data_IF_824233351842
#
_entry.id   IF_824233351842
#
_cell.length_a   1.000
_cell.length_b   1.000
_cell.length_c   1.000
_cell.angle_alpha   90.00
_cell.angle_beta   90.00
_cell.angle_gamma   90.00
#
_symmetry.space_group_name_H-M   'P 1'
#
loop_
_entity.id
_entity.type
_entity.pdbx_description
1 polymer ?
#
# COMPACT_ATOMS: atom_id res chain seq x y z
N UNK A 1 -29.43 40.34 -8.87
CA UNK A 1 -30.26 40.89 -7.98
C UNK A 1 -29.84 40.86 -6.50
N UNK A 2 -30.34 41.79 -5.80
CA UNK A 2 -29.28 42.01 -4.48
C UNK A 2 -28.69 41.61 -3.79
N UNK A 3 -27.46 41.74 -3.50
CA UNK A 3 -27.04 42.79 -2.11
C UNK A 3 -27.22 42.98 -0.80
N UNK A 4 -25.99 42.53 -0.42
CA UNK A 4 -25.66 43.71 0.69
C UNK A 4 -24.59 43.14 1.53
N UNK A 5 -23.49 43.63 1.49
CA UNK A 5 -22.49 44.76 2.85
C UNK A 5 -22.29 44.36 3.83
N UNK A 6 -21.39 43.96 4.35
CA UNK A 6 -20.05 45.24 4.55
C UNK A 6 -19.41 44.80 5.93
N UNK A 7 -18.04 45.22 5.91
CA UNK A 7 -16.93 45.56 6.81
C UNK A 7 -15.96 45.44 6.87
N UNK A 8 -14.98 46.48 6.21
CA UNK A 8 -13.49 47.08 5.74
C UNK A 8 -12.99 47.39 7.01
N UNK A 9 -11.39 47.39 7.05
CA UNK A 9 -10.39 48.50 7.95
C UNK A 9 -10.07 48.66 9.21
N UNK A 10 -9.27 49.04 9.77
CA UNK A 10 -8.33 49.59 10.26
C UNK A 10 -7.05 49.37 10.34
N UNK A 11 -5.76 49.76 9.99
CA UNK A 11 -4.58 49.58 10.18
C UNK A 11 -4.25 50.92 10.43
N UNK A 12 -3.27 51.19 11.63
CA UNK A 12 -3.01 52.16 12.29
C UNK A 12 -1.34 51.92 12.54
N UNK A 13 -0.23 52.84 12.01
CA UNK A 13 1.18 52.41 12.42
C UNK A 13 1.52 54.04 12.88
N UNK A 14 2.11 54.08 14.21
CA UNK A 14 3.09 55.26 14.54
C UNK A 14 4.06 54.99 15.34
N UNK A 15 5.52 55.46 15.57
CA UNK A 15 7.06 55.75 15.35
C UNK A 15 7.08 56.14 16.51
N UNK A 16 8.51 55.72 17.29
CA UNK A 16 8.68 56.09 18.52
C UNK A 16 9.20 57.72 19.07
N UNK A 17 8.90 57.72 20.59
CA UNK A 17 10.00 58.60 21.46
C UNK A 17 9.81 58.08 22.60
N UNK A 18 11.54 58.84 23.30
CA UNK A 18 11.85 58.34 24.79
C UNK A 18 11.36 58.95 25.82
N UNK A 19 11.56 58.55 27.09
CA UNK A 19 12.16 59.11 27.95
C UNK A 19 11.33 59.92 29.01
N UNK A 20 11.20 59.20 30.44
CA UNK A 20 11.49 60.12 32.01
C UNK A 20 10.72 59.21 32.90
N UNK A 21 11.72 59.14 34.17
CA UNK A 21 11.60 57.80 34.76
C UNK A 21 10.45 58.06 35.68
N UNK A 22 9.86 56.69 37.25
CA UNK A 22 9.64 57.09 38.31
C UNK A 22 9.45 55.42 38.77
N UNK A 23 9.89 55.47 40.17
CA UNK A 23 10.74 54.70 40.45
C UNK A 23 9.09 53.32 40.77
N UNK A 24 9.35 52.47 40.54
CA UNK A 24 8.22 51.14 40.74
C UNK A 24 8.31 50.52 41.92
N UNK A 25 6.98 50.45 42.89
CA UNK A 25 6.48 49.96 44.27
C UNK A 25 7.29 48.46 44.18
N UNK A 26 7.43 47.66 44.73
CA UNK A 26 8.48 46.58 44.97
C UNK A 26 6.94 45.89 44.75
N UNK A 27 7.18 44.91 44.05
CA UNK A 27 5.94 43.52 43.46
C UNK A 27 5.97 42.77 44.90
N UNK A 28 4.71 42.52 45.47
CA UNK A 28 4.16 41.42 46.18
C UNK A 28 4.26 39.79 45.61
N UNK A 29 4.65 38.83 46.44
CA UNK A 29 5.66 37.97 46.32
C UNK A 29 4.21 36.87 45.53
N UNK A 30 4.73 36.78 44.25
CA UNK A 30 3.32 35.82 43.42
C UNK A 30 3.54 34.77 44.12
N UNK A 31 1.78 34.49 44.02
CA UNK A 31 1.26 32.97 44.40
C UNK A 31 1.84 32.20 43.86
N UNK A 32 2.82 30.79 44.22
CA UNK A 32 3.06 29.84 43.76
C UNK A 32 2.06 28.73 42.77
N UNK A 33 2.36 28.55 41.36
CA UNK A 33 1.10 28.05 40.33
C UNK A 33 1.33 26.49 41.61
N UNK A 34 0.11 26.34 41.76
CA UNK A 34 -0.44 24.91 42.07
C UNK A 34 -0.37 23.83 41.10
N UNK A 35 0.44 22.48 41.16
CA UNK A 35 0.81 21.82 39.88
C UNK A 35 -0.86 21.56 39.39
N UNK A 36 -0.94 22.00 38.39
CA UNK A 36 -2.48 20.99 37.64
C UNK A 36 -1.77 19.62 37.78
N UNK A 37 -2.97 18.85 37.99
CA UNK A 37 -2.97 17.20 37.75
C UNK A 37 -2.79 17.40 35.72
N UNK A 38 -1.70 16.51 36.44
CA UNK A 38 -0.77 15.95 34.92
C UNK A 38 -2.14 14.72 34.76
N UNK A 39 -2.87 15.38 33.54
CA UNK A 39 -3.36 14.26 32.79
C UNK A 39 -2.72 12.73 32.43
N UNK A 40 -2.42 11.86 32.79
CA UNK A 40 -1.75 10.43 31.95
C UNK A 40 -1.66 11.27 30.55
N UNK A 41 -0.60 11.29 30.04
CA UNK A 41 0.16 11.12 29.15
C UNK A 41 -0.69 9.57 28.32
N UNK A 42 -1.60 9.38 27.41
CA UNK A 42 -1.98 9.07 26.94
C UNK A 42 -0.39 7.63 26.60
N UNK A 43 -0.13 6.49 27.37
CA UNK A 43 0.94 5.78 26.44
C UNK A 43 0.38 5.05 25.66
N UNK A 44 1.01 5.39 24.85
CA UNK A 44 0.95 5.31 23.31
C UNK A 44 1.55 3.71 22.98
N UNK A 45 0.41 3.03 23.47
CA UNK A 45 0.25 1.46 22.95
C UNK A 45 1.54 1.27 21.68
N UNK A 46 2.43 0.65 21.60
CA UNK A 46 3.18 0.46 20.61
C UNK A 46 2.22 -0.28 19.52
N UNK A 47 1.49 -0.02 18.62
CA UNK A 47 1.33 -0.47 17.66
C UNK A 47 1.39 -2.56 17.91
N UNK A 48 0.57 -2.72 18.17
CA UNK A 48 0.30 -4.56 18.92
C UNK A 48 0.24 -5.29 17.89
N UNK A 49 1.39 -5.54 16.87
CA UNK A 49 1.35 -6.26 15.17
C UNK A 49 0.65 -7.56 15.82
N UNK A 50 -0.57 -7.89 15.31
CA UNK A 50 -1.06 -8.95 15.34
C UNK A 50 0.15 -10.18 15.02
N UNK A 51 0.80 -10.97 16.12
CA UNK A 51 1.73 -12.14 15.35
C UNK A 51 1.41 -13.07 14.49
N UNK A 52 1.83 -13.31 13.31
CA UNK A 52 0.88 -14.21 12.20
C UNK A 52 0.69 -15.42 13.26
N UNK A 53 1.27 -16.14 14.49
CA UNK A 53 0.62 -16.90 15.16
C UNK A 53 -0.50 -16.33 15.96
N UNK A 54 -0.92 -15.03 15.94
CA UNK A 54 -2.07 -14.87 16.79
C UNK A 54 -3.36 -14.76 15.35
N UNK A 55 -3.00 -14.14 13.86
CA UNK A 55 -3.84 -14.41 12.73
C UNK A 55 -4.54 -15.97 12.99
N UNK A 56 -3.74 -16.89 12.97
CA UNK A 56 -4.02 -18.28 12.87
C UNK A 56 -5.02 -18.14 14.03
N UNK A 57 -4.99 -18.28 15.06
CA UNK A 57 -5.68 -18.98 16.83
C UNK A 57 -6.90 -18.03 16.77
N UNK A 58 -6.63 -16.75 16.70
CA UNK A 58 -7.72 -15.78 16.59
C UNK A 58 -8.56 -15.21 15.82
N UNK A 59 -7.88 -14.99 14.51
CA UNK A 59 -8.73 -13.84 13.33
C UNK A 59 -9.42 -14.85 12.43
N UNK A 60 -8.73 -16.42 12.17
CA UNK A 60 -8.79 -17.05 11.02
C UNK A 60 -9.88 -17.90 12.06
N UNK A 61 -10.14 -18.51 13.58
CA UNK A 61 -11.28 -18.88 14.10
C UNK A 61 -12.42 -18.23 14.18
N UNK A 62 -12.22 -16.80 14.55
CA UNK A 62 -12.92 -15.99 14.80
C UNK A 62 -14.46 -16.43 13.83
N UNK A 63 -15.63 -16.62 13.89
CA UNK A 63 -16.55 -16.17 12.81
C UNK A 63 -16.70 -14.90 12.05
N UNK A 64 -17.01 -14.45 11.18
CA UNK A 64 -16.90 -13.02 10.14
C UNK A 64 -17.49 -12.40 10.58
N UNK A 65 -19.25 -12.50 11.17
CA UNK A 65 -19.65 -11.17 11.74
C UNK A 65 -18.88 -10.66 12.97
N UNK A 66 -18.27 -11.79 13.57
CA UNK A 66 -17.30 -11.32 15.32
C UNK A 66 -16.77 -10.06 14.94
N UNK A 67 -15.98 -9.90 13.57
CA UNK A 67 -14.79 -9.48 13.33
C UNK A 67 -15.27 -8.05 12.92
N UNK A 68 -16.39 -7.83 12.54
CA UNK A 68 -17.00 -6.49 12.14
C UNK A 68 -17.67 -5.65 13.27
N UNK A 69 -17.29 -4.15 13.13
CA UNK A 69 -18.59 -3.56 13.87
C UNK A 69 -19.77 -3.66 13.34
N UNK A 70 -20.57 -3.00 14.86
CA UNK A 70 -22.07 -3.31 14.65
C UNK A 70 -23.11 -2.37 13.54
N UNK A 71 -22.21 -1.17 13.25
CA UNK A 71 -23.05 -0.15 12.02
C UNK A 71 -21.33 0.02 11.36
N UNK A 72 -21.52 -0.42 9.61
CA UNK A 72 -20.47 -0.33 9.55
C UNK A 72 -21.01 0.48 7.64
N UNK A 73 -20.69 1.18 7.14
CA UNK A 73 -21.79 2.20 5.77
C UNK A 73 -20.95 0.85 4.46
N UNK A 74 -19.58 0.29 4.66
CA UNK A 74 -19.10 -0.59 3.26
C UNK A 74 -18.30 -1.47 4.03
N UNK A 75 -17.84 -2.70 3.67
CA UNK A 75 -16.64 -3.29 3.95
C UNK A 75 -15.45 -2.89 4.14
N UNK A 76 -15.24 -1.42 3.59
CA UNK A 76 -14.34 -0.69 3.86
C UNK A 76 -13.99 0.04 5.48
N UNK A 77 -15.32 0.29 6.02
CA UNK A 77 -15.02 0.69 7.16
C UNK A 77 -15.80 -0.75 8.29
N UNK A 78 -15.57 -1.77 8.31
CA UNK A 78 -16.51 -2.98 8.78
C UNK A 78 -15.54 -3.67 9.66
N UNK A 79 -13.90 -3.35 9.57
CA UNK A 79 -13.29 -4.70 10.44
C UNK A 79 -12.86 -3.58 12.14
N UNK A 80 -13.86 -4.06 12.79
CA UNK A 80 -13.73 -3.77 14.14
C UNK A 80 -11.98 -4.10 14.78
N UNK A 81 -11.04 -2.97 14.58
CA UNK A 81 -9.83 -2.97 15.08
C UNK A 81 -9.77 -2.68 16.37
N UNK A 82 -10.97 -2.07 17.40
CA UNK A 82 -10.73 -1.83 18.49
C UNK A 82 -10.99 -2.97 19.24
N UNK A 83 -11.81 -3.95 18.96
CA UNK A 83 -11.71 -4.91 19.52
C UNK A 83 -10.80 -5.99 19.35
N UNK A 84 -10.37 -6.68 17.91
CA UNK A 84 -9.47 -7.06 17.70
C UNK A 84 -7.96 -7.31 17.16
N UNK A 85 -7.69 -5.81 17.19
CA UNK A 85 -6.38 -5.09 17.33
C UNK A 85 -6.12 -4.84 15.81
N UNK A 86 -4.92 -4.64 15.44
CA UNK A 86 -4.45 -4.17 14.37
C UNK A 86 -4.68 -5.03 12.88
N UNK A 87 -4.73 -4.60 11.84
CA UNK A 87 -4.79 -5.99 10.64
C UNK A 87 -3.21 -5.64 10.35
N UNK A 88 -2.79 -6.66 9.89
CA UNK A 88 -1.95 -6.73 9.24
C UNK A 88 -1.43 -7.19 7.54
N UNK A 89 -0.54 -6.73 6.78
CA UNK A 89 -0.47 -7.67 5.26
C UNK A 89 -0.32 -9.24 5.71
N UNK A 90 0.58 -9.37 6.13
CA UNK A 90 1.00 -10.79 6.36
C UNK A 90 -0.42 -12.22 7.12
N UNK A 91 -1.27 -11.40 7.79
CA UNK A 91 -2.25 -11.82 8.23
C UNK A 91 -3.49 -12.18 7.31
N UNK A 92 -3.33 -10.99 5.94
CA UNK A 92 -4.13 -10.82 5.33
C UNK A 92 -3.90 -12.09 3.97
N UNK A 93 -2.42 -12.13 3.82
CA UNK A 93 -1.91 -13.42 3.22
C UNK A 93 -2.55 -14.95 3.88
N UNK A 94 -2.10 -15.15 4.88
CA UNK A 94 -2.39 -16.05 5.94
C UNK A 94 -3.89 -16.42 5.26
N UNK A 95 -5.30 -15.62 5.33
CA UNK A 95 -6.37 -15.81 5.06
C UNK A 95 -6.70 -16.27 3.84
N UNK A 96 -6.16 -15.14 2.83
CA UNK A 96 -6.36 -15.43 1.52
C UNK A 96 -5.84 -17.05 1.17
N UNK A 97 -4.35 -17.30 1.23
CA UNK A 97 -3.35 -18.05 0.14
C UNK A 97 -3.46 -19.58 1.24
N UNK A 98 -3.35 -19.42 1.82
CA UNK A 98 -4.00 -20.75 3.02
C UNK A 98 -5.00 -21.26 3.09
N UNK A 99 -5.72 -20.39 4.17
CA UNK A 99 -7.23 -20.26 4.41
C UNK A 99 -8.13 -20.39 3.51
N UNK A 100 -7.97 -19.61 2.39
CA UNK A 100 -8.97 -19.53 1.61
C UNK A 100 -10.24 -18.52 2.10
N UNK A 101 -10.05 -18.03 2.97
CA UNK A 101 -11.37 -17.12 3.49
C UNK A 101 -11.59 -15.90 3.42
N UNK A 102 -11.68 -15.70 1.69
CA UNK A 102 -11.93 -14.40 0.93
C UNK A 102 -12.85 -13.66 1.41
N UNK A 103 -14.11 -13.82 1.92
CA UNK A 103 -14.98 -12.91 2.63
C UNK A 103 -14.78 -12.47 3.78
N UNK A 104 -13.70 -12.86 4.71
CA UNK A 104 -13.52 -12.60 5.84
C UNK A 104 -12.04 -11.19 5.71
N UNK A 105 -11.07 -11.70 4.60
CA UNK A 105 -10.33 -11.14 4.40
C UNK A 105 -10.26 -9.33 3.71
N UNK A 106 -11.57 -9.42 2.80
CA UNK A 106 -11.91 -8.35 2.21
C UNK A 106 -12.00 -7.20 3.28
N UNK A 107 -12.97 -6.83 4.29
CA UNK A 107 -12.66 -6.22 5.34
C UNK A 107 -11.26 -6.10 6.37
N UNK A 108 -10.50 -6.84 6.28
CA UNK A 108 -9.09 -7.07 6.95
C UNK A 108 -7.93 -5.71 6.11
N UNK A 109 -8.56 -6.55 4.19
CA UNK A 109 -7.16 -5.85 3.53
C UNK A 109 -7.84 -3.87 3.61
N UNK A 110 -8.95 -3.68 3.90
CA UNK A 110 -9.53 -2.02 3.87
C UNK A 110 -8.30 -1.25 5.29
N UNK A 111 -8.27 -2.40 6.23
CA UNK A 111 -7.94 -2.05 7.53
C UNK A 111 -6.09 -1.57 6.83
N UNK A 112 -5.43 -2.36 5.95
CA UNK A 112 -4.38 -2.48 6.20
C UNK A 112 -3.97 -0.90 5.12
N UNK A 113 -4.57 -1.18 3.84
CA UNK A 113 -4.47 0.28 3.09
C UNK A 113 -4.47 1.44 3.27
N UNK A 114 -4.91 1.86 4.60
CA UNK A 114 -4.90 2.96 5.31
C UNK A 114 -3.00 3.26 5.82
N UNK A 115 -2.99 1.97 6.06
CA UNK A 115 -1.14 1.82 6.87
C UNK A 115 -0.31 1.78 5.82
N UNK A 116 -0.56 1.74 4.66
CA UNK A 116 0.36 1.91 3.58
C UNK A 116 0.97 3.05 3.34
N UNK A 117 0.04 4.34 4.05
CA UNK A 117 0.21 6.10 4.11
C UNK A 117 1.29 6.07 4.69
N UNK A 118 2.40 6.59 3.83
CA UNK A 118 4.06 6.90 4.48
C UNK A 118 4.95 6.03 4.63
N UNK A 119 4.82 4.51 3.94
CA UNK A 119 6.06 3.94 3.40
C UNK A 119 6.97 4.40 3.67
N UNK A 120 7.38 5.72 2.68
CA UNK A 120 8.14 5.98 1.84
C UNK A 120 9.15 7.15 3.15
N UNK A 121 8.57 7.39 4.22
CA UNK A 121 9.02 8.72 5.54
C UNK A 121 9.25 8.20 6.27
N UNK A 122 8.81 6.96 6.99
CA UNK A 122 9.14 6.72 8.54
C UNK A 122 9.37 4.72 8.23
N UNK A 123 9.55 4.29 7.07
CA UNK A 123 10.10 2.68 7.29
C UNK A 123 9.22 1.81 7.34
N UNK A 124 8.30 2.51 8.22
CA UNK A 124 7.20 1.30 8.80
C UNK A 124 5.94 0.97 7.90
N UNK A 125 6.63 0.07 6.84
CA UNK A 125 5.11 -0.54 5.78
C UNK A 125 4.98 -1.58 6.07
N UNK A 126 3.74 -2.00 5.78
CA UNK A 126 3.07 -3.36 6.45
C UNK A 126 3.88 -4.75 5.21
N UNK A 127 4.21 -3.92 4.19
CA UNK A 127 4.52 -4.70 3.59
C UNK A 127 6.32 -4.92 3.36
N UNK A 128 6.56 -4.37 4.41
CA UNK A 128 8.42 -4.30 4.14
C UNK A 128 8.99 -6.06 4.05
N UNK A 129 8.35 -6.61 4.80
CA UNK A 129 8.67 -8.11 4.96
C UNK A 129 8.94 -8.59 3.51
N UNK A 130 8.60 -8.22 2.56
CA UNK A 130 8.29 -8.78 0.80
C UNK A 130 9.10 -7.34 0.09
N UNK A 131 10.06 -6.72 1.01
CA UNK A 131 10.71 -5.57 0.30
C UNK A 131 9.77 -5.04 -1.02
N UNK A 132 8.49 -4.59 -0.04
CA UNK A 132 7.77 -3.86 -0.86
C UNK A 132 7.40 -2.10 -0.34
N UNK A 133 8.67 -1.83 0.33
CA UNK A 133 8.80 -0.63 0.99
C UNK A 133 8.40 0.46 0.63
N UNK A 134 7.94 1.07 -0.47
CA UNK A 134 7.39 2.34 -1.10
C UNK A 134 5.65 2.33 -0.89
N UNK A 135 5.43 3.46 -0.60
CA UNK A 135 3.73 3.85 -0.31
C UNK A 135 2.92 2.90 -1.84
N UNK A 136 3.36 3.10 -2.94
CA UNK A 136 3.20 2.22 -4.08
C UNK A 136 2.63 1.41 -4.37
N UNK A 137 3.87 0.69 -3.66
CA UNK A 137 3.89 -0.97 -3.84
C UNK A 137 3.53 -1.34 -2.69
N UNK A 138 2.67 -0.91 -2.06
CA UNK A 138 2.35 -1.42 -0.86
C UNK A 138 0.87 -1.05 -0.87
N UNK A 139 0.17 0.18 -1.44
CA UNK A 139 -1.21 0.25 -1.94
C UNK A 139 -1.19 -0.98 -2.97
N UNK A 140 -0.24 -0.74 -4.32
CA UNK A 140 -0.58 -1.93 -5.31
C UNK A 140 -0.91 -3.29 -4.52
N UNK A 141 -0.05 -4.02 -3.98
CA UNK A 141 0.00 -5.24 -2.83
C UNK A 141 -1.24 -5.29 -2.47
N UNK A 142 -1.78 -4.54 -1.61
CA UNK A 142 -3.22 -4.19 -1.00
C UNK A 142 -4.46 -4.30 -1.95
N UNK A 143 -4.31 -3.47 -3.23
CA UNK A 143 -5.47 -3.32 -3.80
C UNK A 143 -5.24 -4.59 -4.53
N UNK A 144 -4.28 -5.43 -5.33
CA UNK A 144 -4.11 -6.64 -5.73
C UNK A 144 -4.67 -7.88 -5.02
N UNK A 145 -4.40 -8.02 -3.71
CA UNK A 145 -5.81 -8.20 -2.92
C UNK A 145 -7.01 -8.70 -2.50
N UNK A 146 -7.21 -7.00 -2.73
CA UNK A 146 -8.80 -6.60 -2.51
C UNK A 146 -9.41 -6.74 -4.16
N UNK A 147 -8.93 -7.09 -5.30
CA UNK A 147 -9.08 -7.81 -6.18
C UNK A 147 -9.70 -9.56 -6.28
N UNK A 148 -8.21 -9.86 -5.68
CA UNK A 148 -8.42 -11.12 -5.56
C UNK A 148 -9.54 -11.77 -5.32
N UNK A 149 -9.80 -11.30 -3.64
CA UNK A 149 -10.64 -11.81 -2.53
C UNK A 149 -12.39 -10.95 -3.71
N UNK A 150 -12.21 -10.14 -4.08
CA UNK A 150 -13.45 -9.83 -4.68
C UNK A 150 -13.95 -10.78 -5.93
N UNK A 151 -12.76 -11.08 -6.60
CA UNK A 151 -13.20 -12.14 -7.28
C UNK A 151 -13.56 -13.57 -7.08
N UNK A 152 -12.74 -14.16 -5.79
CA UNK A 152 -13.10 -15.17 -5.12
C UNK A 152 -14.22 -15.79 -4.41
N UNK A 153 -14.45 -14.45 -3.67
CA UNK A 153 -15.30 -14.94 -2.71
C UNK A 153 -16.55 -15.49 -2.81
N UNK A 154 -17.48 -15.83 -1.60
CA UNK A 154 -18.56 -16.74 -1.59
C UNK A 154 -19.46 -16.52 -3.00
N UNK A 155 -19.91 -14.65 -3.26
CA UNK A 155 -20.35 -13.96 -4.17
C UNK A 155 -19.32 -13.49 -5.28
N UNK A 156 -18.98 -13.55 -5.95
CA UNK A 156 -17.76 -12.90 -6.59
C UNK A 156 -18.47 -11.65 -7.34
N UNK A 157 -17.48 -10.63 -7.01
CA UNK A 157 -17.87 -9.19 -7.54
C UNK A 157 -16.78 -8.89 -8.36
N UNK A 158 -17.12 -9.02 -9.74
CA UNK A 158 -15.90 -8.89 -10.53
C UNK A 158 -15.91 -7.57 -11.24
N UNK A 159 -16.62 -7.00 -11.01
CA UNK A 159 -16.70 -5.29 -11.00
C UNK A 159 -15.58 -4.24 -10.21
N UNK A 160 -15.54 -4.68 -8.79
CA UNK A 160 -14.81 -4.18 -7.61
C UNK A 160 -13.47 -5.03 -8.29
N UNK A 161 -13.80 -6.75 -8.20
CA UNK A 161 -12.36 -6.74 -8.50
C UNK A 161 -11.48 -6.40 -9.91
N UNK A 162 -11.88 -5.93 -11.25
CA UNK A 162 -11.52 -5.50 -12.14
C UNK A 162 -10.47 -3.71 -11.47
N UNK A 163 -11.95 -3.38 -10.81
CA UNK A 163 -11.21 -2.03 -10.41
C UNK A 163 -10.14 -1.62 -9.38
N UNK A 164 -9.93 -2.80 -8.79
CA UNK A 164 -8.98 -2.95 -7.52
C UNK A 164 -7.31 -3.11 -8.52
N UNK A 165 -7.63 -4.04 -9.28
CA UNK A 165 -6.70 -4.48 -10.42
C UNK A 165 -6.36 -3.23 -11.28
N UNK A 166 -6.88 -2.43 -11.59
CA UNK A 166 -6.80 -1.70 -12.70
C UNK A 166 -6.07 -0.82 -11.23
N UNK A 167 -6.21 -0.38 -10.48
CA UNK A 167 -5.84 0.74 -9.17
C UNK A 167 -4.30 -0.22 -9.02
N UNK A 168 -4.35 -1.25 -8.84
CA UNK A 168 -3.19 -1.53 -8.62
C UNK A 168 -2.28 -1.58 -9.68
N UNK A 169 -2.25 -1.55 -10.83
CA UNK A 169 -0.92 -1.67 -11.73
C UNK A 169 -1.34 -0.31 -12.29
N UNK A 170 -2.01 0.98 -12.45
CA UNK A 170 -1.78 2.13 -12.35
C UNK A 170 -0.58 2.68 -10.72
N UNK A 171 -0.59 2.24 -9.83
CA UNK A 171 0.42 2.51 -8.85
C UNK A 171 1.59 1.67 -9.22
N UNK A 172 1.78 0.50 -9.63
CA UNK A 172 2.48 -0.63 -10.26
C UNK A 172 2.39 -1.11 -11.42
N UNK A 173 2.92 -1.16 -12.24
CA UNK A 173 2.31 -1.80 -13.51
C UNK A 173 3.11 -2.77 -13.51
N UNK A 174 4.01 -3.01 -13.30
CA UNK A 174 5.01 -4.44 -12.97
C UNK A 174 4.48 -5.41 -11.85
N UNK A 175 3.28 -4.92 -11.11
CA UNK A 175 2.87 -5.72 -10.42
C UNK A 175 2.75 -7.02 -10.92
N UNK A 176 3.47 -7.83 -10.69
CA UNK A 176 2.96 -9.60 -11.28
C UNK A 176 1.73 -10.20 -10.75
N UNK A 177 1.33 -9.80 -9.57
CA UNK A 177 0.12 -10.69 -8.95
C UNK A 177 -1.22 -10.10 -9.49
N UNK A 178 -1.13 -8.76 -10.19
CA UNK A 178 -2.20 -7.89 -10.40
C UNK A 178 -2.06 -8.54 -12.05
N UNK A 179 -1.23 -8.31 -12.76
CA UNK A 179 -1.59 -9.05 -13.95
C UNK A 179 -1.68 -10.06 -14.40
N UNK A 180 -1.18 -11.07 -12.77
CA UNK A 180 -1.59 -12.66 -12.93
C UNK A 180 -3.24 -12.56 -13.43
N UNK A 181 -3.72 -12.05 -11.99
CA UNK A 181 -5.13 -12.31 -11.20
C UNK A 181 -5.92 -11.02 -12.29
N UNK A 182 -5.44 -10.20 -12.93
CA UNK A 182 -6.22 -9.86 -13.95
C UNK A 182 -6.80 -10.33 -14.85
N UNK A 183 -5.46 -11.15 -15.73
CA UNK A 183 -5.40 -11.97 -17.01
C UNK A 183 -6.33 -12.96 -16.39
N UNK A 184 -6.20 -14.13 -15.40
CA UNK A 184 -7.57 -14.68 -14.92
C UNK A 184 -8.87 -14.05 -14.62
N UNK A 185 -9.25 -12.67 -14.63
CA UNK A 185 -10.63 -12.34 -14.54
C UNK A 185 -11.10 -12.12 -15.67
N UNK A 186 -10.13 -12.02 -16.68
CA UNK A 186 -10.26 -11.79 -18.50
C UNK A 186 -10.97 -12.82 -18.80
N UNK A 187 -10.12 -14.25 -18.47
CA UNK A 187 -10.62 -15.28 -18.92
C UNK A 187 -11.85 -15.71 -18.24
N UNK A 188 -12.26 -15.59 -16.86
CA UNK A 188 -13.25 -15.65 -16.34
C UNK A 188 -14.78 -14.71 -17.02
N UNK A 189 -14.56 -13.65 -17.60
CA UNK A 189 -15.30 -13.00 -18.08
C UNK A 189 -15.46 -13.41 -19.45
N UNK A 190 -14.96 -14.55 -20.27
CA UNK A 190 -14.64 -14.92 -21.61
C UNK A 190 -14.34 -13.69 -22.91
N UNK A 191 -13.30 -12.90 -22.26
CA UNK A 191 -12.68 -11.98 -22.61
C UNK A 191 -11.46 -12.34 -23.21
N UNK A 192 -10.99 -12.66 -24.19
CA UNK A 192 -9.42 -13.53 -24.73
C UNK A 192 -8.79 -12.68 -25.35
N UNK A 193 -9.49 -11.35 -25.60
CA UNK A 193 -8.45 -10.19 -25.85
C UNK A 193 -7.83 -9.31 -24.75
N UNK A 194 -8.70 -9.31 -24.27
CA UNK A 194 -7.77 -8.58 -22.85
C UNK A 194 -7.16 -9.32 -22.25
N UNK A 195 -7.37 -11.13 -21.93
CA UNK A 195 -6.80 -11.48 -21.34
C UNK A 195 -5.82 -11.95 -22.33
N UNK A 196 -5.18 -11.87 -23.69
CA UNK A 196 -3.86 -12.09 -24.21
C UNK A 196 -2.90 -11.21 -24.32
N UNK A 197 -3.65 -9.83 -23.77
CA UNK A 197 -2.83 -8.82 -23.55
C UNK A 197 -2.57 -8.45 -22.37
N UNK A 198 -3.24 -8.65 -21.59
CA UNK A 198 -2.62 -8.65 -19.99
C UNK A 198 -1.40 -9.57 -19.67
N UNK A 199 -1.68 -10.72 -19.94
CA UNK A 199 -0.78 -11.80 -20.22
C UNK A 199 0.94 -11.14 -20.98
N UNK A 200 0.36 -10.46 -22.09
CA UNK A 200 1.36 -10.05 -22.66
C UNK A 200 2.58 -9.29 -21.91
N UNK A 201 1.78 -8.06 -21.20
CA UNK A 201 2.53 -7.48 -20.20
C UNK A 201 3.24 -8.14 -18.74
N UNK A 202 2.17 -9.11 -18.50
CA UNK A 202 2.58 -10.33 -17.30
C UNK A 202 4.29 -10.42 -17.47
N UNK A 203 3.90 -11.12 -19.31
CA UNK A 203 5.53 -11.87 -19.73
C UNK A 203 6.41 -11.14 -19.82
N UNK A 204 6.24 -9.59 -19.93
CA UNK A 204 7.17 -8.64 -20.57
C UNK A 204 7.63 -8.19 -18.73
N UNK A 205 7.45 -8.19 -17.95
CA UNK A 205 7.15 -7.65 -16.73
C UNK A 205 7.59 -8.84 -15.65
N UNK A 206 7.32 -10.14 -16.04
CA UNK A 206 7.38 -10.81 -15.08
C UNK A 206 8.63 -11.99 -15.03
N UNK A 207 9.25 -12.21 -14.49
CA UNK A 207 10.33 -13.45 -14.62
C UNK A 207 9.39 -14.85 -14.15
N UNK A 208 8.70 -15.40 -14.94
CA UNK A 208 7.64 -16.44 -15.04
C UNK A 208 6.41 -16.69 -15.36
N UNK A 209 5.90 -17.83 -15.18
CA UNK A 209 4.61 -17.98 -15.91
C UNK A 209 3.40 -17.79 -14.85
N UNK A 210 2.25 -17.48 -14.94
CA UNK A 210 0.75 -17.00 -14.12
C UNK A 210 0.46 -18.43 -13.88
N UNK A 211 0.60 -19.51 -13.23
CA UNK A 211 0.26 -20.76 -13.41
C UNK A 211 -0.96 -21.12 -13.81
N UNK A 212 -2.20 -20.59 -13.41
CA UNK A 212 -3.04 -20.55 -14.07
C UNK A 212 -3.83 -19.93 -15.73
N UNK A 213 -2.99 -19.20 -15.81
CA UNK A 213 -3.06 -18.28 -17.45
C UNK A 213 -2.15 -19.68 -18.40
N UNK A 214 -1.24 -20.36 -17.91
CA UNK A 214 -0.14 -21.20 -18.87
C UNK A 214 -1.29 -22.44 -19.26
N UNK A 215 -2.08 -22.83 -18.70
CA UNK A 215 -2.77 -23.66 -19.10
C UNK A 215 -3.83 -22.92 -20.20
N UNK A 216 -4.10 -22.05 -20.24
CA UNK A 216 -5.45 -21.38 -21.24
C UNK A 216 -4.46 -19.85 -22.13
N UNK A 217 -3.16 -20.04 -22.19
CA UNK A 217 -2.99 -18.64 -23.07
C UNK A 217 -1.44 -19.23 -22.87
N UNK A 218 -0.89 -20.68 -22.59
CA UNK A 218 0.66 -20.89 -22.98
C UNK A 218 1.37 -20.04 -21.86
N UNK A 219 2.92 -20.71 -22.40
CA UNK A 219 3.75 -20.14 -21.20
C UNK A 219 4.01 -18.68 -22.08
N UNK A 220 5.13 -17.77 -21.42
CA UNK A 220 5.35 -16.79 -21.74
C UNK A 220 6.69 -16.80 -22.89
N UNK A 221 7.13 -16.13 -23.79
CA UNK A 221 7.67 -16.44 -25.01
C UNK A 221 9.40 -16.51 -24.58
N UNK A 222 9.98 -17.12 -25.03
CA UNK A 222 11.39 -17.75 -24.57
C UNK A 222 12.22 -16.26 -25.58
N UNK A 223 12.89 -15.39 -24.93
CA UNK A 223 13.45 -14.02 -25.75
C UNK A 223 14.38 -15.29 -26.70
N UNK A 224 14.31 -14.68 -27.95
CA UNK A 224 15.42 -15.31 -28.95
C UNK A 224 16.62 -15.17 -28.46
N UNK A 225 18.22 -15.67 -28.95
CA UNK A 225 19.18 -15.46 -28.13
C UNK A 225 19.70 -14.25 -28.90
N UNK A 226 18.88 -14.01 -30.42
CA UNK A 226 19.44 -12.30 -30.50
C UNK A 226 18.91 -11.22 -29.81
N UNK A 227 17.42 -11.43 -29.21
CA UNK A 227 17.11 -10.03 -29.01
C UNK A 227 17.98 -10.34 -27.60
N UNK A 228 18.48 -11.14 -26.66
CA UNK A 228 19.60 -11.21 -25.33
C UNK A 228 20.80 -10.51 -25.64
N UNK A 229 21.10 -10.72 -26.70
CA UNK A 229 22.44 -10.17 -27.26
C UNK A 229 22.07 -8.63 -27.68
N UNK A 230 21.14 -8.28 -28.36
CA UNK A 230 21.17 -6.71 -28.70
C UNK A 230 20.24 -6.04 -27.65
N UNK A 231 19.64 -6.79 -26.36
CA UNK A 231 19.25 -6.22 -25.37
C UNK A 231 21.04 -6.00 -24.16
N UNK A 232 21.68 -6.63 -24.27
CA UNK A 232 22.85 -6.82 -23.88
C UNK A 232 23.99 -5.61 -24.53
N UNK A 233 23.91 -5.21 -25.73
CA UNK A 233 24.50 -4.41 -26.56
C UNK A 233 23.81 -3.07 -26.25
N UNK A 234 22.77 -2.39 -25.94
CA UNK A 234 21.80 -1.22 -25.64
C UNK A 234 22.31 -1.11 -24.55
N UNK A 235 22.66 -2.04 -23.41
CA UNK A 235 22.82 -1.95 -21.84
C UNK A 235 24.32 -1.15 -21.70
N UNK A 236 24.94 -1.53 -22.91
CA UNK A 236 25.81 -0.74 -22.83
C UNK A 236 27.35 -1.55 -21.43
N UNK A 237 28.86 -1.49 -21.96
CA UNK A 237 29.14 -1.64 -20.68
C UNK A 237 29.06 -1.24 -19.83
N UNK A 238 28.69 -1.97 -18.78
CA UNK A 238 28.50 -0.75 -17.19
C UNK A 238 30.45 -1.01 -16.98
N UNK A 239 31.01 0.83 -16.42
CA UNK A 239 32.16 0.61 -16.51
C UNK A 239 32.52 0.51 -14.54
N UNK A 240 32.27 -0.57 -14.67
CA UNK A 240 33.32 -1.23 -13.46
C UNK A 240 34.64 -1.40 -13.45
N UNK A 241 34.84 0.12 -12.57
CA UNK A 241 35.90 0.98 -11.89
C UNK A 241 37.35 -0.18 -12.95
N UNK A 242 38.08 -0.04 -13.36
CA UNK A 242 40.07 0.11 -13.35
C UNK A 242 40.63 -1.62 -14.12
N UNK A 243 39.96 -2.61 -14.60
CA UNK A 243 40.64 -3.52 -15.03
C UNK A 243 40.20 -4.17 -16.43
N UNK A 244 41.08 -2.92 -17.28
CA UNK A 244 40.99 -3.96 -19.01
C UNK A 244 40.87 -5.21 -19.20
N UNK A 245 40.12 -6.17 -18.86
CA UNK A 245 40.60 -7.45 -19.72
C UNK A 245 40.01 -7.46 -21.20
N UNK A 246 41.12 -7.40 -21.81
CA UNK A 246 40.77 -7.29 -23.62
C UNK A 246 40.62 -9.45 -23.35
N UNK A 247 39.62 -9.52 -23.97
CA UNK A 247 39.40 -11.00 -24.52
C UNK A 247 39.61 -11.08 -25.84
N UNK A 248 40.75 -11.44 -26.45
CA UNK A 248 40.90 -11.67 -28.08
C UNK A 248 40.23 -13.18 -27.97
N UNK A 249 39.42 -13.43 -28.76
CA UNK A 249 38.92 -14.34 -29.66
C UNK A 249 39.26 -14.78 -30.83
N UNK A 250 40.65 -15.52 -30.82
CA UNK A 250 41.45 -16.08 -32.23
C UNK A 250 40.26 -16.91 -32.80
N UNK A 251 39.50 -16.60 -34.11
CA UNK A 251 38.91 -17.96 -34.89
C UNK A 251 40.38 -18.23 -35.30
N UNK A 252 40.44 -19.95 -35.35
CA UNK A 252 41.43 -20.80 -36.22
C UNK A 252 40.36 -21.41 -37.28
N UNK A 253 40.37 -21.73 -38.28
CA UNK A 253 39.83 -22.32 -39.35
C UNK A 253 40.22 -24.15 -39.61
#
# INVERSE_FOLDING_TARGET
MHARTWCLLQLAAVIDAAGSGRPSPRPRPRPSPTPKPTMPQPTTLAPTTVAASTCRSTIATAPTPSLLVANYSSMEDAYDNVQHGHATYECAEILIEELQQYDKAEPYLWCVLDHCAGCDVNGMCPTAYLSLETTSKCESAVWNYLGFVNRKKATPDYDHAKTYYDKALELWPANCGALSYMTELHLTLNNATAARATHADFCTACDGPSEDAVAALGRCPTPAPSDVVDAARRRGPTVFDGVLMVLSIAVVF
#
